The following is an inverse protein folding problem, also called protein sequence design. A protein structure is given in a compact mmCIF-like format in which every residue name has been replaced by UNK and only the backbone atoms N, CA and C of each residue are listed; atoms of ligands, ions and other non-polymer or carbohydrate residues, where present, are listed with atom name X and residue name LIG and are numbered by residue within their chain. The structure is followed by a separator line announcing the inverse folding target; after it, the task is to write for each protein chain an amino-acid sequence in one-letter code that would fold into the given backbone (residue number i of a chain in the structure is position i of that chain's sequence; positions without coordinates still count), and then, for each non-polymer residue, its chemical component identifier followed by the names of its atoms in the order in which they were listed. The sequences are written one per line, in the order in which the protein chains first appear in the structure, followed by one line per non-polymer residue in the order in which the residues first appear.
data_IF_942839594612
#
_entry.id   IF_942839594612
#
_cell.length_a   1.000
_cell.length_b   1.000
_cell.length_c   1.000
_cell.angle_alpha   90.00
_cell.angle_beta   90.00
_cell.angle_gamma   90.00
#
_symmetry.space_group_name_H-M   'P 1'
#
loop_
_entity.id
_entity.type
_entity.pdbx_description
1 polymer ?
#
# COMPACT_ATOMS: atom_id res chain seq x y z
N UNK A 1 17.09 -11.93 11.81
CA UNK A 1 16.13 -11.20 12.70
C UNK A 1 15.29 -10.51 11.62
N UNK A 2 14.21 -10.35 11.63
CA UNK A 2 13.52 -9.70 10.66
C UNK A 2 12.86 -8.54 10.78
N UNK A 3 13.58 -7.57 9.81
CA UNK A 3 12.54 -6.16 10.28
C UNK A 3 11.40 -5.77 9.10
N UNK A 4 10.34 -5.97 10.31
CA UNK A 4 9.01 -5.84 9.83
C UNK A 4 8.71 -3.99 8.91
N UNK A 5 9.63 -3.08 9.65
CA UNK A 5 9.49 -2.20 8.96
C UNK A 5 9.57 -1.63 7.76
N UNK A 6 11.13 -2.89 6.86
CA UNK A 6 11.35 -2.33 6.02
C UNK A 6 10.41 -3.17 4.85
N UNK A 7 10.56 -2.25 3.41
CA UNK A 7 9.70 -2.85 2.33
C UNK A 7 11.00 -3.42 1.64
N UNK A 8 9.95 -4.81 1.01
CA UNK A 8 11.17 -5.95 0.73
C UNK A 8 11.43 -5.91 -0.75
N UNK A 9 12.61 -5.55 -0.97
CA UNK A 9 13.01 -6.13 -2.47
C UNK A 9 12.65 -7.12 -3.37
N UNK A 10 12.28 -6.79 -4.80
CA UNK A 10 11.35 -7.90 -5.55
C UNK A 10 12.05 -9.22 -4.88
N UNK A 11 13.42 -9.62 -4.86
CA UNK A 11 13.70 -11.02 -4.61
C UNK A 11 13.12 -11.08 -2.90
N UNK A 12 12.83 -10.72 -2.22
CA UNK A 12 12.70 -10.78 -0.77
C UNK A 12 10.95 -11.05 -0.94
N UNK A 13 10.24 -10.53 -1.96
CA UNK A 13 8.88 -10.22 -1.67
C UNK A 13 8.55 -11.70 -2.12
N UNK A 14 9.57 -12.19 -3.46
CA UNK A 14 8.81 -13.27 -4.14
C UNK A 14 9.18 -14.32 -3.36
N UNK A 15 10.54 -14.55 -2.14
CA UNK A 15 11.26 -15.38 -1.25
C UNK A 15 10.37 -15.44 -0.12
N UNK A 16 9.34 -14.58 0.11
CA UNK A 16 8.81 -14.22 1.85
C UNK A 16 7.28 -15.48 1.30
N UNK A 17 6.74 -15.66 0.17
CA UNK A 17 5.91 -16.15 -0.10
C UNK A 17 4.18 -15.47 0.22
N UNK A 18 4.37 -14.19 0.13
CA UNK A 18 3.15 -13.51 -0.31
C UNK A 18 2.19 -13.28 -1.33
N UNK A 19 1.08 -14.09 -0.83
CA UNK A 19 0.60 -13.55 -2.72
C UNK A 19 -0.37 -12.42 -2.92
N UNK A 20 0.59 -11.75 -3.80
CA UNK A 20 -0.25 -10.00 -4.33
C UNK A 20 -0.69 -10.49 -5.27
N UNK A 21 -1.19 -11.53 -5.97
CA UNK A 21 -2.02 -11.85 -7.09
C UNK A 21 -3.80 -10.92 -6.84
N UNK A 22 -4.59 -11.20 -5.96
CA UNK A 22 -5.38 -11.03 -5.40
C UNK A 22 -5.92 -9.40 -5.26
N UNK A 23 -4.45 -8.99 -5.07
CA UNK A 23 -4.55 -7.58 -4.35
C UNK A 23 -5.06 -6.64 -6.50
N UNK A 24 -5.49 -5.76 -6.10
CA UNK A 24 -5.87 -4.37 -7.01
C UNK A 24 -5.92 -3.15 -6.90
N UNK A 25 -5.57 -2.57 -8.12
CA UNK A 25 -5.42 -1.03 -7.82
C UNK A 25 -7.08 -0.64 -7.22
N UNK A 26 -6.96 0.62 -6.75
CA UNK A 26 -8.37 0.93 -6.39
C UNK A 26 -9.22 1.72 -7.27
N UNK A 27 -10.04 1.41 -7.52
CA UNK A 27 -11.04 1.99 -8.62
C UNK A 27 -12.33 2.33 -7.56
N UNK A 28 -12.55 3.14 -6.35
CA UNK A 28 -13.45 3.47 -5.90
C UNK A 28 -13.01 4.71 -5.28
N UNK A 29 -13.79 5.21 -4.65
CA UNK A 29 -12.92 6.74 -3.64
C UNK A 29 -14.19 6.29 -2.36
N UNK A 30 -13.33 7.26 -1.24
CA UNK A 30 -14.00 6.49 0.05
C UNK A 30 -12.84 6.64 1.38
N UNK A 31 -13.15 6.75 2.31
CA UNK A 31 -12.33 6.69 3.29
C UNK A 31 -12.42 5.09 4.19
N UNK A 32 -11.46 4.08 4.10
CA UNK A 32 -11.60 3.00 4.68
C UNK A 32 -10.60 2.74 5.84
N UNK A 33 -10.98 1.68 7.03
CA UNK A 33 -10.01 1.15 7.61
C UNK A 33 -9.21 -0.16 7.08
N UNK A 34 -8.09 0.02 7.64
CA UNK A 34 -7.32 -1.15 6.80
C UNK A 34 -6.38 -1.65 7.61
N UNK A 35 -5.36 -2.57 7.30
CA UNK A 35 -4.06 -3.34 7.50
C UNK A 35 -3.12 -3.38 6.54
N UNK A 36 -1.75 -3.02 6.93
CA UNK A 36 -0.65 -3.33 6.44
C UNK A 36 -0.27 -4.53 6.05
N UNK A 37 -0.30 -5.38 4.87
CA UNK A 37 0.06 -6.06 4.36
C UNK A 37 1.07 -6.46 3.89
N UNK A 38 1.58 -6.12 3.42
CA UNK A 38 3.39 -6.06 2.57
C UNK A 38 3.69 -4.53 2.07
N UNK A 39 4.50 -4.40 1.88
CA UNK A 39 5.71 -3.66 1.76
C UNK A 39 6.42 -3.99 0.44
N UNK A 40 6.65 -3.43 -0.95
CA UNK A 40 7.36 -4.05 -1.34
C UNK A 40 8.27 -2.75 -2.57
N UNK A 41 9.40 -2.58 -2.64
CA UNK A 41 10.03 -1.67 -3.68
C UNK A 41 9.91 -2.33 -5.25
N UNK A 42 9.38 -1.48 -6.11
CA UNK A 42 9.52 -2.12 -7.86
C UNK A 42 10.55 -1.57 -8.54
N UNK A 43 10.48 -1.90 -9.44
CA UNK A 43 12.18 -1.51 -10.57
C UNK A 43 11.72 0.14 -10.51
N UNK A 44 11.40 1.22 -10.02
CA UNK A 44 11.79 1.88 -10.58
C UNK A 44 11.77 2.72 -9.37
N UNK A 45 11.65 2.14 -8.28
CA UNK A 45 11.93 2.56 -6.43
C UNK A 45 10.86 3.15 -6.08
N UNK A 46 10.12 3.05 -6.95
CA UNK A 46 8.38 3.23 -6.33
C UNK A 46 7.99 2.14 -5.08
N UNK A 47 7.44 3.14 -3.95
CA UNK A 47 7.25 1.63 -2.80
C UNK A 47 5.65 1.31 -3.48
N UNK A 48 4.86 0.33 -3.19
CA UNK A 48 4.26 -0.28 -3.21
C UNK A 48 3.80 -1.13 -1.70
N UNK A 49 2.60 -0.79 -1.13
CA UNK A 49 1.81 -0.86 -0.19
C UNK A 49 0.60 -2.25 -0.41
N UNK A 50 0.42 -3.18 -0.06
CA UNK A 50 -0.50 -3.82 -0.53
C UNK A 50 -1.37 -3.59 1.35
N UNK A 51 -3.11 -3.59 1.03
CA UNK A 51 -3.75 -3.22 2.33
C UNK A 51 -5.03 -3.88 2.23
N UNK A 52 -5.27 -4.43 3.09
CA UNK A 52 -6.29 -5.54 3.07
C UNK A 52 -7.42 -4.57 4.19
N UNK A 53 -8.16 -4.11 3.51
CA UNK A 53 -9.06 -3.08 4.05
C UNK A 53 -10.37 -4.44 4.26
N UNK A 54 -10.80 -3.60 5.69
CA UNK A 54 -11.48 -3.99 6.58
C UNK A 54 -13.05 -4.79 6.10
N UNK A 55 -13.47 -4.19 4.98
CA UNK A 55 -14.86 -4.60 4.30
C UNK A 55 -14.18 -5.76 3.12
N UNK A 56 -12.78 -6.70 3.74
CA UNK A 56 -12.29 -7.74 2.74
C UNK A 56 -11.76 -7.45 1.21
N UNK A 57 -11.97 -6.05 0.71
CA UNK A 57 -11.05 -5.81 -0.14
C UNK A 57 -9.64 -5.96 -0.62
N UNK A 58 -8.63 -6.15 -1.60
CA UNK A 58 -7.91 -6.18 -1.20
C UNK A 58 -7.08 -5.29 -2.13
N UNK A 59 -6.47 -4.46 -1.46
CA UNK A 59 -5.98 -2.78 -2.27
C UNK A 59 -4.06 -2.91 -2.60
N UNK A 60 -3.97 -2.55 -3.82
CA UNK A 60 -1.95 -2.23 -3.63
C UNK A 60 -2.25 -0.65 -4.21
N UNK A 61 -1.44 0.14 -3.76
CA UNK A 61 -1.25 1.49 -4.01
C UNK A 61 0.21 1.64 -4.02
N UNK A 62 0.72 2.64 -4.98
CA UNK A 62 2.08 2.62 -5.05
C UNK A 62 1.98 4.15 -5.14
N UNK A 63 3.43 4.54 -4.51
CA UNK A 63 3.84 6.21 -4.21
C UNK A 63 4.50 6.44 -5.51
N UNK A 64 4.06 7.86 -6.12
CA UNK A 64 4.75 8.25 -7.59
C UNK A 64 5.58 9.12 -7.19
N UNK A 65 5.62 9.58 -6.14
CA UNK A 65 6.71 10.54 -5.56
C UNK A 65 7.85 9.75 -4.88
N UNK A 66 9.04 10.20 -4.29
CA UNK A 66 10.08 10.45 -3.24
C UNK A 66 9.60 10.37 -1.66
N UNK A 67 8.38 10.88 -1.82
CA UNK A 67 8.09 11.25 -0.19
C UNK A 67 7.79 9.74 0.82
N UNK A 68 7.77 9.67 1.92
CA UNK A 68 7.66 8.66 2.61
C UNK A 68 6.07 7.91 2.66
N UNK A 69 5.11 8.52 1.55
CA UNK A 69 3.43 8.12 1.13
C UNK A 69 3.13 8.30 2.41
N UNK A 70 2.41 9.56 3.22
CA UNK A 70 1.95 9.62 4.61
C UNK A 70 2.27 8.75 5.50
N UNK A 71 4.14 8.33 5.42
CA UNK A 71 4.05 7.39 6.56
C UNK A 71 4.13 5.88 6.59
N UNK A 72 3.52 6.20 5.71
CA UNK A 72 3.11 3.98 5.30
C UNK A 72 4.81 3.09 4.96
N UNK A 73 5.56 4.23 4.65
CA UNK A 73 7.07 3.68 4.84
C UNK A 73 7.67 3.41 5.25
N UNK A 74 7.09 3.69 6.61
CA UNK A 74 8.11 3.53 8.02
C UNK A 74 7.08 2.79 8.83
N UNK A 75 5.92 2.58 8.60
CA UNK A 75 4.42 1.88 9.70
C UNK A 75 5.30 0.25 8.64
N UNK A 76 5.27 -0.90 10.70
CA UNK A 76 5.49 -1.94 10.09
C UNK A 76 4.33 -2.77 9.65
N UNK A 77 4.19 -3.51 8.98
CA UNK A 77 3.32 -4.03 8.37
C UNK A 77 2.81 -5.08 9.66
N UNK A 78 1.37 -5.06 9.40
CA UNK A 78 0.21 -5.67 10.48
C UNK A 78 -0.59 -4.03 10.90
N UNK A 79 0.36 -3.16 10.30
CA UNK A 79 -0.34 -1.77 11.23
C UNK A 79 -1.65 -1.27 10.80
N UNK A 80 -2.51 -1.00 11.51
CA UNK A 80 -3.89 -0.51 11.53
C UNK A 80 -3.52 0.90 10.66
N UNK A 81 -4.39 1.14 9.66
CA UNK A 81 -4.37 2.64 8.78
C UNK A 81 -5.91 2.66 8.64
N UNK A 82 -6.01 4.17 8.96
CA UNK A 82 -7.43 4.87 8.05
C UNK A 82 -6.67 5.63 6.58
N UNK A 83 -7.28 4.90 5.01
CA UNK A 83 -6.72 5.31 4.12
C UNK A 83 -7.74 5.78 3.82
N UNK A 84 -7.49 7.03 2.43
CA UNK A 84 -8.69 7.76 1.53
C UNK A 84 -8.04 7.63 0.29
N UNK A 85 -9.26 6.80 -0.45
CA UNK A 85 -9.13 7.20 -2.25
C UNK A 85 -9.83 8.16 -2.89
N UNK A 86 -9.36 8.91 -3.98
CA UNK A 86 -10.42 9.95 -4.66
C UNK A 86 -9.26 9.31 -6.11
N UNK A 87 -10.38 9.70 -7.32
CA UNK A 87 -10.26 9.77 -8.47
C UNK A 87 -9.94 11.04 -8.64
N UNK A 88 -8.80 11.11 -9.88
CA UNK A 88 -7.97 12.26 -10.34
C UNK A 88 -9.04 12.83 -11.30
N UNK A 89 -9.34 13.87 -11.67
CA UNK A 89 -10.49 14.63 -12.60
C UNK A 89 -9.61 14.27 -14.25
N UNK A 90 -8.14 14.58 -14.18
CA UNK A 90 -7.66 14.80 -15.44
C UNK A 90 -7.14 13.67 -16.26
N UNK A 91 -7.26 12.38 -15.21
CA UNK A 91 -6.82 10.89 -15.78
C UNK A 91 -7.80 9.77 -15.39
N UNK A 92 -8.63 10.00 -14.38
CA UNK A 92 -10.10 9.13 -14.38
C UNK A 92 -8.98 8.44 -13.47
N UNK A 93 -8.08 8.30 -12.91
CA UNK A 93 -7.76 7.33 -11.97
C UNK A 93 -7.45 7.53 -10.60
N UNK A 94 -7.72 6.70 -9.99
CA UNK A 94 -7.96 6.72 -7.75
C UNK A 94 -6.62 6.18 -7.43
N UNK A 95 -6.62 7.28 -6.61
CA UNK A 95 -4.96 6.88 -5.77
C UNK A 95 -5.36 7.35 -4.52
N UNK A 96 -3.86 6.70 -3.73
CA UNK A 96 -4.60 7.13 -2.23
C UNK A 96 -4.24 8.45 -2.24
N UNK A 97 -5.17 9.51 -1.53
CA UNK A 97 -5.20 10.82 -1.08
C UNK A 97 -4.32 11.12 0.68
N UNK A 98 -4.66 9.82 1.09
CA UNK A 98 -4.28 10.48 2.66
C UNK A 98 -4.54 8.83 3.38
N UNK A 99 -3.72 9.01 4.25
CA UNK A 99 -3.22 8.03 5.28
C UNK A 99 -2.99 7.94 6.34
N UNK A 100 -3.49 7.99 7.56
CA UNK A 100 -2.97 8.04 8.99
C UNK A 100 -2.57 6.99 9.56
N UNK A 101 -2.06 6.74 10.64
CA UNK A 101 -2.13 5.31 11.36
C UNK A 101 -3.14 5.72 12.59
N UNK A 102 -4.07 4.44 13.05
CA UNK A 102 -5.25 4.30 13.46
C UNK A 102 -4.56 4.38 14.75
#
# INVERSE_FOLDING_TARGET
MENKKRALSWREFVESGFDGREYQFPDFEGTFAATIACKRWNKSRNLLVYLDLDDGRKIITATWNKDNFFGLADMPVGTRVSVRFKTAVSTGKTYLNYAEQE
#
